data_IF_032117167989
#
_entry.id   IF_032117167989
#
_cell.length_a   1.000
_cell.length_b   1.000
_cell.length_c   1.000
_cell.angle_alpha   90.00
_cell.angle_beta   90.00
_cell.angle_gamma   90.00
#
_symmetry.space_group_name_H-M   'P 1'
#
loop_
_entity.id
_entity.type
_entity.pdbx_description
1 polymer ?
#
# COMPACT_ATOMS: atom_id res chain seq x y z
N UNK A 1 -5.28 3.37 19.71
CA UNK A 1 -6.10 3.63 18.24
C UNK A 1 -5.30 3.48 16.88
N UNK A 2 -5.79 3.03 16.04
CA UNK A 2 -5.12 2.81 14.81
C UNK A 2 -5.00 3.89 13.73
N UNK A 3 -4.00 4.11 13.53
CA UNK A 3 -3.17 5.03 12.68
C UNK A 3 -3.23 4.38 10.98
N UNK A 4 -3.58 3.35 10.66
CA UNK A 4 -3.92 2.65 9.64
C UNK A 4 -5.00 1.86 9.43
N UNK A 5 -5.68 1.56 8.14
CA UNK A 5 -6.42 0.88 7.70
C UNK A 5 -6.46 -0.88 7.58
N UNK A 6 -6.85 -1.84 8.08
CA UNK A 6 -6.36 -3.00 7.69
C UNK A 6 -7.66 -3.64 6.72
N UNK A 7 -7.46 -4.06 6.00
CA UNK A 7 -8.09 -4.56 5.02
C UNK A 7 -7.79 -6.10 5.40
N UNK A 8 -8.83 -6.87 5.11
CA UNK A 8 -8.88 -8.76 5.29
C UNK A 8 -9.37 -9.08 3.52
N UNK A 9 -9.17 -10.25 3.45
CA UNK A 9 -9.42 -10.11 1.74
C UNK A 9 -8.17 -10.26 0.47
N UNK A 10 -6.58 -10.37 1.52
CA UNK A 10 -5.97 -10.03 0.68
C UNK A 10 -6.17 -11.51 -0.81
N UNK A 11 -6.85 -12.41 -0.91
CA UNK A 11 -6.69 -13.13 -2.24
C UNK A 11 -7.94 -12.76 -3.08
N UNK A 12 -8.79 -11.49 -2.26
CA UNK A 12 -9.52 -10.77 -3.43
C UNK A 12 -8.67 -9.67 -4.40
N UNK A 13 -7.71 -8.76 -3.66
CA UNK A 13 -7.05 -8.09 -4.14
C UNK A 13 -6.11 -8.56 -4.97
N UNK A 14 -5.68 -10.28 -4.48
CA UNK A 14 -4.83 -10.55 -5.98
C UNK A 14 -5.56 -11.21 -6.70
N UNK A 15 -6.95 -11.76 -6.87
CA UNK A 15 -7.34 -12.27 -7.90
C UNK A 15 -7.77 -10.60 -8.79
N UNK A 16 -7.42 -9.27 -8.05
CA UNK A 16 -7.97 -8.24 -9.03
C UNK A 16 -6.80 -7.72 -9.14
N UNK A 17 -6.05 -8.58 -9.98
CA UNK A 17 -4.54 -7.89 -10.22
C UNK A 17 -4.57 -6.29 -11.28
N UNK A 18 -6.06 -6.52 -11.74
CA UNK A 18 -6.38 -5.73 -12.75
C UNK A 18 -5.89 -4.32 -12.04
N UNK A 19 -6.10 -4.03 -11.12
CA UNK A 19 -6.09 -2.94 -9.37
C UNK A 19 -5.14 -2.59 -8.58
N UNK A 20 -4.16 -3.84 -9.02
CA UNK A 20 -3.54 -3.94 -8.02
C UNK A 20 -1.61 -4.09 -8.67
N UNK A 21 -0.94 -3.43 -8.32
CA UNK A 21 0.55 -3.50 -8.46
C UNK A 21 1.54 -3.94 -7.75
N UNK A 22 2.38 -4.66 -7.82
CA UNK A 22 3.81 -4.55 -6.82
C UNK A 22 4.54 -3.03 -7.34
N UNK A 23 5.37 -2.96 -6.39
CA UNK A 23 6.00 -1.92 -6.39
C UNK A 23 7.59 -2.39 -6.69
N UNK A 24 8.19 -2.64 -7.76
CA UNK A 24 9.34 -3.72 -8.10
C UNK A 24 10.16 -2.67 -7.19
N UNK A 25 10.78 -1.42 -7.18
CA UNK A 25 11.64 -1.63 -6.28
C UNK A 25 11.89 -1.56 -5.02
N UNK A 26 10.75 -1.64 -4.13
CA UNK A 26 10.59 -1.67 -3.04
C UNK A 26 10.18 -3.57 -2.36
N UNK A 27 10.08 -4.10 -1.24
CA UNK A 27 9.74 -4.94 -0.64
C UNK A 27 8.38 -4.80 -0.51
N UNK A 28 7.69 -5.64 -0.53
CA UNK A 28 6.33 -5.49 0.52
C UNK A 28 5.56 -4.41 0.18
N UNK A 29 5.91 -3.94 -0.77
CA UNK A 29 4.81 -2.39 -1.43
C UNK A 29 4.04 -3.28 -2.22
N UNK A 30 2.61 -2.09 -2.21
CA UNK A 30 1.70 -2.53 -3.23
C UNK A 30 0.96 -1.00 -3.73
N UNK A 31 0.93 -1.00 -4.87
CA UNK A 31 -0.22 0.06 -5.13
C UNK A 31 -1.42 -0.32 -5.57
N UNK A 32 -2.36 0.35 -5.26
CA UNK A 32 -3.58 0.04 -5.63
C UNK A 32 -4.24 1.41 -6.19
N UNK A 33 -4.79 1.46 -7.29
CA UNK A 33 -5.75 1.90 -8.43
C UNK A 33 -7.14 1.71 -8.24
N UNK A 34 -7.23 3.28 -8.60
CA UNK A 34 -8.78 3.40 -8.51
C UNK A 34 -9.61 4.83 -9.37
N UNK A 35 -8.81 3.60 -10.94
CA UNK A 35 -9.04 4.92 -12.00
C UNK A 35 -10.44 5.26 -12.48
N UNK A 36 -11.25 4.76 -12.35
CA UNK A 36 -12.58 5.07 -12.41
C UNK A 36 -13.46 5.80 -11.20
N UNK A 37 -12.27 6.64 -10.48
CA UNK A 37 -12.88 7.78 -9.47
C UNK A 37 -12.22 9.33 -9.82
N UNK A 38 -12.37 10.31 -9.29
CA UNK A 38 -12.26 11.33 -10.05
C UNK A 38 -10.69 11.54 -9.13
N UNK A 39 -9.88 12.45 -9.97
CA UNK A 39 -8.45 12.71 -9.68
C UNK A 39 -7.44 11.17 -9.60
N UNK A 40 -8.39 9.96 -9.84
CA UNK A 40 -6.91 8.71 -10.13
C UNK A 40 -6.53 8.60 -9.23
N UNK A 41 -7.02 8.47 -7.92
CA UNK A 41 -6.47 7.74 -6.43
C UNK A 41 -5.56 6.88 -6.50
N UNK A 42 -4.36 6.61 -5.58
CA UNK A 42 -3.54 5.96 -5.66
C UNK A 42 -3.18 5.34 -4.09
N UNK A 43 -3.14 3.98 -3.88
CA UNK A 43 -3.09 3.98 -2.58
C UNK A 43 -1.89 2.85 -2.44
N UNK A 44 -1.11 2.97 -1.77
CA UNK A 44 -0.04 2.21 -0.75
C UNK A 44 -0.26 1.37 -0.25
N UNK A 45 -0.05 -0.13 0.01
CA UNK A 45 -0.63 -1.10 0.88
C UNK A 45 0.97 -2.14 1.34
N UNK A 46 0.97 -2.33 2.44
CA UNK A 46 1.78 -3.91 2.70
C UNK A 46 1.03 -4.26 3.36
N UNK A 47 1.86 -5.62 3.37
CA UNK A 47 0.82 -6.94 3.93
C UNK A 47 1.76 -7.51 5.52
N UNK A 48 1.09 -7.77 6.12
CA UNK A 48 1.71 -8.33 7.27
C UNK A 48 1.31 -9.59 7.36
N UNK A 49 1.43 -9.94 8.77
CA UNK A 49 1.43 -11.45 9.16
C UNK A 49 -0.10 -11.73 9.55
N UNK A 50 -0.81 -12.74 9.25
CA UNK A 50 -1.97 -13.18 9.62
C UNK A 50 -3.23 -12.67 8.44
N UNK A 51 -2.23 -12.65 6.91
CA UNK A 51 -3.37 -11.93 5.38
C UNK A 51 -3.93 -10.26 5.73
N UNK A 52 -3.72 -9.73 6.83
CA UNK A 52 -3.53 -8.21 6.98
C UNK A 52 -3.09 -7.37 5.62
N UNK A 53 -4.01 -6.81 5.01
CA UNK A 53 -3.40 -5.34 4.13
C UNK A 53 -3.49 -4.12 5.11
N UNK A 54 -2.42 -3.55 5.22
CA UNK A 54 -2.43 -1.89 5.86
C UNK A 54 -2.39 -1.07 4.67
N UNK A 55 -3.02 -0.12 4.91
CA UNK A 55 -3.13 0.93 3.64
C UNK A 55 -1.88 1.85 4.60
N UNK A 56 -1.12 2.57 3.69
CA UNK A 56 0.39 3.16 4.13
C UNK A 56 0.45 4.50 3.71
N UNK A 57 -0.59 5.04 2.83
CA UNK A 57 -0.46 6.31 1.88
C UNK A 57 -1.13 6.38 0.96
N UNK A 58 -1.83 7.49 0.26
CA UNK A 58 -2.79 7.79 -0.66
C UNK A 58 -2.43 8.79 -0.96
N UNK A 59 -2.41 8.53 -2.61
CA UNK A 59 -2.18 10.31 -3.26
C UNK A 59 -2.95 10.50 -4.48
N UNK A 60 -2.85 11.45 -4.86
CA UNK A 60 -3.20 11.82 -6.40
C UNK A 60 -2.54 11.97 -7.52
N UNK A 61 -2.46 11.03 -8.31
CA UNK A 61 -1.29 10.68 -9.65
C UNK A 61 -1.69 11.55 -10.66
N UNK A 62 -0.69 12.46 -10.76
CA UNK A 62 -0.87 13.47 -11.87
C UNK A 62 -0.35 13.06 -13.08
N UNK A 63 0.74 12.28 -12.95
CA UNK A 63 1.32 11.64 -14.24
C UNK A 63 1.71 10.13 -13.83
N UNK A 64 2.00 9.85 -15.45
CA UNK A 64 2.28 8.16 -16.08
C UNK A 64 2.81 7.98 -14.99
N UNK A 65 4.02 8.07 -14.54
CA UNK A 65 4.99 7.61 -13.64
C UNK A 65 4.63 8.18 -12.36
N UNK A 66 4.54 6.78 -10.92
CA UNK A 66 4.60 6.93 -9.91
C UNK A 66 5.43 7.99 -9.21
N UNK A 67 5.45 8.67 -8.42
CA UNK A 67 6.85 9.67 -7.87
C UNK A 67 7.42 9.33 -6.91
N UNK A 68 8.94 9.26 -7.39
CA UNK A 68 9.52 8.36 -5.85
C UNK A 68 9.13 9.35 -4.93
N UNK A 69 8.89 10.41 -4.50
CA UNK A 69 8.82 10.88 -3.09
C UNK A 69 7.45 9.82 -2.42
N UNK A 70 6.56 9.74 -3.15
CA UNK A 70 5.12 9.62 -2.55
C UNK A 70 5.80 7.77 -2.30
N UNK A 71 6.39 7.19 -3.53
CA UNK A 71 7.12 5.89 -2.66
C UNK A 71 8.24 5.98 -1.44
N UNK A 72 8.78 6.62 -1.54
CA UNK A 72 9.42 6.81 0.05
C UNK A 72 8.65 6.99 0.89
N UNK A 73 7.69 7.79 1.05
CA UNK A 73 6.98 7.55 1.73
C UNK A 73 6.12 6.57 2.49
N UNK A 74 5.54 6.40 1.69
CA UNK A 74 5.00 4.55 1.99
C UNK A 74 5.93 3.64 2.20
N UNK A 75 7.24 3.75 1.44
CA UNK A 75 8.35 2.49 2.16
C UNK A 75 8.69 3.14 3.81
N UNK A 76 8.76 4.37 3.97
CA UNK A 76 9.02 4.13 5.74
C UNK A 76 7.94 4.55 6.41
N UNK A 77 6.47 4.21 6.53
CA UNK A 77 5.81 4.10 7.00
C UNK A 77 5.40 2.22 7.09
N UNK A 78 5.68 1.60 6.08
CA UNK A 78 6.26 0.27 6.23
C UNK A 78 7.05 -0.34 7.18
N UNK A 79 8.09 0.51 7.47
CA UNK A 79 9.16 -0.05 7.91
C UNK A 79 9.33 0.01 9.00
N UNK A 80 8.30 1.50 9.65
CA UNK A 80 8.15 1.73 11.19
C UNK A 80 7.00 1.02 11.27
N UNK A 81 5.51 0.20 10.74
CA UNK A 81 4.95 -0.21 10.99
C UNK A 81 5.80 -1.63 10.99
N UNK A 82 6.13 -2.38 10.25
CA UNK A 82 6.91 -3.98 10.35
C UNK A 82 7.52 -3.77 11.45
N UNK A 83 8.82 -2.95 11.82
CA UNK A 83 9.52 -2.86 13.23
C UNK A 83 8.40 -2.70 14.37
N UNK A 84 6.85 -2.02 14.70
CA UNK A 84 6.51 -1.89 15.61
C UNK A 84 5.93 -3.42 15.61
N UNK A 85 5.59 -3.91 14.59
CA UNK A 85 4.61 -5.55 14.80
C UNK A 85 5.93 -6.43 15.47
N UNK A 86 7.11 -6.40 14.74
CA UNK A 86 8.05 -7.09 15.72
C UNK A 86 8.45 -7.08 16.95
N UNK A 87 8.53 -5.59 17.41
CA UNK A 87 8.59 -5.56 18.49
C UNK A 87 7.49 -5.99 19.64
N UNK A 88 6.44 -5.76 19.23
CA UNK A 88 5.18 -6.65 20.23
C UNK A 88 4.70 -7.82 20.51
N UNK A 89 6.08 -8.38 19.64
CA UNK A 89 5.75 -9.91 19.83
C UNK A 89 6.49 -10.70 21.18
#
# INVERSE_FOLDING_TARGET
MRDSLTIKGLSLLVERSDILDKIETEDNLYELRLDNTPNNPRIFLCALTGKRLVLLHAFKKKSRKTPRTEIDIAARRRDLLIAKEESNQ
#
